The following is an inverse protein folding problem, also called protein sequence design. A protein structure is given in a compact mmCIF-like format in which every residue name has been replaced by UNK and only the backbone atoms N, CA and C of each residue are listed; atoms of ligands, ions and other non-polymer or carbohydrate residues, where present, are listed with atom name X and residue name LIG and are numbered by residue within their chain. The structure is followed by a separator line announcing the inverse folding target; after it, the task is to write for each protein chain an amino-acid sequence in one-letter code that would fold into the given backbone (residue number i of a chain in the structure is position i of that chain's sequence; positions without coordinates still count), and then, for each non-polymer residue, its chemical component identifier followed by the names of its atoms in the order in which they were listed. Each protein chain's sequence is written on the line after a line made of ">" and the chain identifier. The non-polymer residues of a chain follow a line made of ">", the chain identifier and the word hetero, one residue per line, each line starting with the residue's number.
data_IF_557549735990
#
_entry.id   IF_557549735990
#
_cell.length_a   1.000
_cell.length_b   1.000
_cell.length_c   1.000
_cell.angle_alpha   90.00
_cell.angle_beta   90.00
_cell.angle_gamma   90.00
#
_symmetry.space_group_name_H-M   'P 1'
#
loop_
_entity.id
_entity.type
_entity.pdbx_description
1 polymer ?
#
# COMPACT_ATOMS: atom_id res chain seq x y z
N UNK A 1 -12.78 -7.63 -19.86
CA UNK A 1 -13.36 -8.67 -19.32
C UNK A 1 -11.90 -8.89 -18.29
N UNK A 2 -11.72 -8.83 -17.02
CA UNK A 2 -11.35 -9.28 -16.08
C UNK A 2 -9.55 -8.58 -16.59
N UNK A 3 -9.83 -7.57 -15.81
CA UNK A 3 -8.43 -6.85 -15.43
C UNK A 3 -7.91 -7.69 -14.14
N UNK A 4 -7.03 -9.04 -13.86
CA UNK A 4 -6.20 -8.93 -12.77
C UNK A 4 -5.24 -8.07 -12.48
N UNK A 5 -5.54 -7.20 -11.45
CA UNK A 5 -4.54 -6.12 -11.16
C UNK A 5 -4.61 -6.25 -9.49
N UNK A 6 -3.32 -6.56 -8.86
CA UNK A 6 -3.01 -6.96 -7.79
C UNK A 6 -2.07 -5.92 -7.37
N UNK A 7 -1.95 -5.21 -5.86
CA UNK A 7 -2.12 -4.15 -5.52
C UNK A 7 -0.72 -4.19 -4.39
N UNK A 8 0.08 -3.03 -4.52
CA UNK A 8 1.24 -2.10 -3.70
C UNK A 8 0.49 -0.77 -3.04
N UNK A 9 0.47 -0.37 -1.98
CA UNK A 9 -0.30 0.70 -1.62
C UNK A 9 0.08 2.05 -0.93
N UNK A 10 0.00 2.94 -2.07
CA UNK A 10 0.55 4.49 -1.89
C UNK A 10 0.00 4.67 -0.65
N UNK A 11 0.32 5.31 0.46
CA UNK A 11 -0.40 5.78 1.59
C UNK A 11 0.12 7.48 2.19
N UNK A 12 -1.45 8.50 1.71
CA UNK A 12 -0.92 9.22 2.22
C UNK A 12 -1.68 9.82 3.59
N UNK A 13 -0.97 9.38 4.87
CA UNK A 13 -1.60 9.40 6.12
C UNK A 13 -3.58 9.70 6.10
N UNK A 14 -3.85 8.78 6.54
CA UNK A 14 -5.13 8.81 7.53
C UNK A 14 -5.11 7.75 8.78
N UNK A 15 -6.20 8.02 9.22
CA UNK A 15 -6.38 7.20 10.90
C UNK A 15 -8.30 7.21 10.99
N UNK A 16 -8.70 5.99 9.64
CA UNK A 16 -9.98 6.13 10.05
C UNK A 16 -10.18 4.93 10.46
N UNK A 17 -9.19 3.62 10.19
CA UNK A 17 -9.67 2.42 10.64
C UNK A 17 -10.59 1.55 9.45
N UNK A 18 -11.09 2.19 8.89
CA UNK A 18 -11.96 1.30 7.77
C UNK A 18 -11.33 0.45 6.73
N UNK A 19 -9.96 0.49 6.19
CA UNK A 19 -9.33 -0.52 5.48
C UNK A 19 -9.28 -1.80 6.39
N UNK A 20 -9.27 -1.89 7.79
CA UNK A 20 -9.16 -3.13 8.41
C UNK A 20 -10.76 -3.48 8.91
N UNK A 21 -11.73 -2.79 9.15
CA UNK A 21 -12.78 -3.48 9.06
C UNK A 21 -13.69 -3.50 7.70
N UNK A 22 -13.32 -3.27 6.75
CA UNK A 22 -13.61 -3.99 5.57
C UNK A 22 -12.48 -5.23 4.36
N UNK A 23 -11.63 -5.40 5.29
CA UNK A 23 -10.70 -6.67 5.09
C UNK A 23 -11.49 -7.70 5.48
N UNK A 24 -11.66 -9.19 4.28
CA UNK A 24 -12.20 -10.22 5.17
C UNK A 24 -11.01 -10.91 5.84
N UNK A 25 -9.83 -10.42 5.88
CA UNK A 25 -9.28 -11.12 6.48
C UNK A 25 -8.72 -10.33 8.12
N UNK A 26 -9.04 -9.45 7.98
CA UNK A 26 -8.92 -8.84 9.36
C UNK A 26 -7.78 -7.84 9.19
N UNK A 27 -6.71 -7.57 8.12
CA UNK A 27 -5.67 -6.78 7.43
C UNK A 27 -6.02 -4.53 6.83
N UNK A 28 -5.25 -3.80 7.17
CA UNK A 28 -3.98 -4.09 7.72
C UNK A 28 -3.47 -3.54 8.74
N UNK A 29 -2.58 -3.86 9.59
CA UNK A 29 -2.20 -3.46 11.14
C UNK A 29 -2.15 -2.36 11.17
N UNK A 30 -3.22 -1.57 12.16
CA UNK A 30 -3.11 0.17 12.10
C UNK A 30 -2.76 0.32 13.41
N UNK A 31 -1.93 0.91 14.31
CA UNK A 31 -1.56 1.84 15.14
C UNK A 31 -2.03 3.09 15.54
N UNK A 32 -2.25 4.22 15.99
CA UNK A 32 -3.13 5.36 16.12
C UNK A 32 -2.62 5.94 17.52
N UNK A 33 -2.72 7.24 17.72
CA UNK A 33 -2.74 7.84 19.46
C UNK A 33 -3.64 9.02 19.20
N UNK A 34 -4.23 9.47 20.04
CA UNK A 34 -5.06 10.22 20.31
C UNK A 34 -4.57 11.71 20.53
N UNK A 35 -4.32 12.78 19.85
CA UNK A 35 -3.66 13.99 20.65
C UNK A 35 -5.41 15.06 20.55
N UNK A 36 -4.86 14.80 22.20
CA UNK A 36 -6.09 15.29 22.94
C UNK A 36 -6.08 17.33 22.61
N UNK A 37 -5.04 17.58 22.48
CA UNK A 37 -5.30 19.17 22.19
C UNK A 37 -5.56 19.51 20.84
N UNK A 38 -5.97 18.73 19.64
CA UNK A 38 -6.37 19.11 18.54
C UNK A 38 -7.33 17.86 17.87
N UNK A 39 -7.76 17.34 19.22
CA UNK A 39 -8.59 16.02 18.96
C UNK A 39 -8.74 15.45 17.45
N UNK A 40 -7.21 15.20 17.65
CA UNK A 40 -6.93 14.52 15.97
C UNK A 40 -6.33 13.24 16.42
N UNK A 41 -6.75 12.28 15.67
CA UNK A 41 -6.00 10.76 15.57
C UNK A 41 -4.27 11.01 14.77
N UNK A 42 -3.43 10.52 15.11
CA UNK A 42 -2.33 10.68 14.60
C UNK A 42 -1.54 8.99 14.30
N UNK A 43 -1.96 8.89 13.18
CA UNK A 43 -1.08 7.56 12.48
C UNK A 43 0.36 7.04 13.48
N UNK A 44 0.44 6.15 14.03
CA UNK A 44 1.90 5.76 14.73
C UNK A 44 2.55 4.66 13.68
N UNK A 45 1.54 3.36 13.49
CA UNK A 45 1.94 2.48 12.53
C UNK A 45 1.27 2.15 11.48
N UNK A 46 1.50 1.67 10.54
CA UNK A 46 0.46 0.90 9.59
C UNK A 46 0.96 -0.37 8.60
N UNK A 47 0.64 -1.16 8.78
CA UNK A 47 1.57 -2.18 8.45
C UNK A 47 0.48 -3.79 7.14
N UNK A 48 1.26 -4.10 6.44
CA UNK A 48 0.29 -4.87 5.33
C UNK A 48 1.35 -6.03 5.28
N UNK A 49 0.89 -7.47 5.62
CA UNK A 49 1.52 -8.80 5.22
C UNK A 49 0.80 -8.94 3.65
N UNK A 50 1.65 -9.08 2.87
CA UNK A 50 1.44 -9.39 1.51
C UNK A 50 1.40 -11.07 1.46
N UNK A 51 1.85 -11.80 2.00
CA UNK A 51 1.92 -13.13 2.36
C UNK A 51 0.46 -13.71 2.68
N UNK A 52 -0.15 -13.27 3.52
CA UNK A 52 -1.59 -13.33 3.78
C UNK A 52 -2.76 -12.45 3.09
N UNK A 53 -2.06 -11.03 2.41
CA UNK A 53 -3.16 -10.10 1.61
C UNK A 53 -3.41 -11.02 0.59
N UNK A 54 -5.18 -11.48 0.32
CA UNK A 54 -5.83 -12.13 -0.53
C UNK A 54 -5.80 -11.02 -1.83
N UNK A 55 -5.19 -10.02 -1.57
CA UNK A 55 -5.65 -8.79 -2.90
C UNK A 55 -7.33 -8.22 -3.19
N UNK A 56 -8.12 -8.47 -2.30
CA UNK A 56 -9.27 -8.43 -2.61
C UNK A 56 -9.55 -6.46 -2.99
N UNK A 57 -8.94 -5.55 -2.79
CA UNK A 57 -9.31 -4.37 -3.30
C UNK A 57 -10.24 -3.47 -2.59
N UNK A 58 -10.79 -4.05 -1.74
CA UNK A 58 -11.34 -3.17 -0.61
C UNK A 58 -11.08 -1.93 0.41
N UNK A 59 -10.15 -2.39 0.88
CA UNK A 59 -9.16 -1.34 1.23
C UNK A 59 -9.23 -0.06 0.68
N UNK A 60 -8.83 0.00 -0.28
CA UNK A 60 -9.15 0.61 -1.80
C UNK A 60 -10.31 1.50 -1.91
N UNK A 61 -11.12 0.46 -2.24
CA UNK A 61 -12.56 0.94 -2.52
C UNK A 61 -13.36 1.68 -1.48
N UNK A 62 -13.19 1.52 -0.22
CA UNK A 62 -13.84 2.40 0.90
C UNK A 62 -12.96 2.88 1.48
N UNK A 63 -11.76 3.76 0.98
CA UNK A 63 -11.02 4.64 1.69
C UNK A 63 -11.54 5.61 1.10
N UNK A 64 -12.03 6.82 2.56
CA UNK A 64 -12.75 7.85 2.27
C UNK A 64 -11.60 9.08 1.38
N UNK A 65 -10.66 8.67 2.02
CA UNK A 65 -9.66 9.59 1.42
C UNK A 65 -8.76 9.34 0.32
N UNK A 66 -9.13 8.29 -0.65
CA UNK A 66 -8.53 7.82 -1.22
C UNK A 66 -6.93 7.56 -1.30
N UNK A 67 -6.33 7.28 -0.17
CA UNK A 67 -5.31 7.79 0.42
C UNK A 67 -3.95 6.25 0.10
N UNK A 68 -4.96 5.29 -0.58
CA UNK A 68 -4.20 3.51 -0.92
C UNK A 68 -4.58 3.28 -2.06
N UNK A 69 -3.87 3.40 -2.89
CA UNK A 69 -4.08 2.33 -4.17
C UNK A 69 -3.21 1.37 -4.56
N UNK A 70 -3.66 0.85 -5.70
CA UNK A 70 -3.18 -0.53 -6.09
C UNK A 70 -1.82 -0.26 -6.96
N UNK A 71 -1.04 -0.44 -7.51
CA UNK A 71 0.35 -0.73 -8.46
C UNK A 71 0.28 -2.06 -9.02
N UNK A 72 0.75 -2.13 -10.03
CA UNK A 72 0.82 -3.33 -11.13
C UNK A 72 2.12 -4.19 -10.75
N UNK A 73 2.58 -4.17 -9.17
CA UNK A 73 3.39 -5.01 -9.30
C UNK A 73 3.39 -6.34 -8.62
N UNK A 74 3.84 -7.33 -9.44
CA UNK A 74 3.39 -8.65 -9.42
C UNK A 74 4.80 -9.67 -8.84
N UNK A 75 6.08 -8.90 -9.06
CA UNK A 75 7.07 -9.63 -8.66
C UNK A 75 7.06 -9.27 -6.83
N UNK A 76 6.48 -10.45 -6.26
CA UNK A 76 6.70 -10.04 -4.85
C UNK A 76 7.46 -11.15 -4.17
N UNK A 77 7.86 -11.53 -4.87
CA UNK A 77 8.84 -13.19 -4.28
C UNK A 77 9.85 -12.96 -3.36
N UNK A 78 10.05 -13.65 -2.50
CA UNK A 78 11.22 -13.59 -1.36
C UNK A 78 11.29 -14.89 -0.90
N UNK A 79 12.83 -15.48 -0.48
CA UNK A 79 13.30 -16.49 0.19
C UNK A 79 12.65 -15.91 1.60
N UNK A 80 12.46 -15.33 2.28
CA UNK A 80 11.88 -15.09 3.80
C UNK A 80 10.68 -14.22 3.52
N UNK A 81 9.64 -15.06 4.30
CA UNK A 81 8.22 -14.83 4.31
C UNK A 81 8.08 -13.19 5.48
N UNK A 82 9.54 -13.02 6.52
CA UNK A 82 9.13 -11.79 7.01
C UNK A 82 9.44 -10.41 6.44
N UNK A 83 9.66 -10.66 4.61
CA UNK A 83 10.21 -9.90 4.07
C UNK A 83 9.05 -8.78 3.32
N UNK A 84 7.61 -9.77 3.39
CA UNK A 84 6.19 -9.58 2.65
C UNK A 84 5.62 -8.40 3.80
N UNK A 85 6.34 -8.06 4.62
CA UNK A 85 5.46 -7.44 6.09
C UNK A 85 5.90 -6.16 5.19
N UNK A 86 5.60 -5.03 4.87
CA UNK A 86 5.42 -3.93 4.52
C UNK A 86 4.87 -2.91 5.56
N UNK A 87 5.72 -1.76 6.01
CA UNK A 87 5.41 -0.85 6.70
C UNK A 87 5.60 0.45 6.33
N UNK A 88 4.48 1.21 6.60
CA UNK A 88 4.15 2.90 5.77
C UNK A 88 5.29 3.23 4.77
N UNK A 89 6.62 2.93 5.79
CA UNK A 89 8.14 3.77 4.88
C UNK A 89 7.66 2.48 3.42
N UNK A 90 7.98 1.48 3.38
CA UNK A 90 7.96 0.30 2.72
C UNK A 90 6.56 0.63 1.60
N UNK A 91 5.70 0.69 2.08
CA UNK A 91 4.31 1.56 1.57
C UNK A 91 4.38 2.33 0.34
N UNK A 92 5.24 3.51 1.02
CA UNK A 92 5.58 4.95 0.48
C UNK A 92 6.31 5.10 -0.07
N UNK A 93 7.21 4.26 -0.47
CA UNK A 93 8.49 3.93 -1.94
C UNK A 93 7.86 3.39 -2.71
N UNK A 94 7.45 3.80 -3.84
CA UNK A 94 7.62 3.64 -5.14
C UNK A 94 8.96 2.61 -5.29
N UNK A 95 8.88 1.68 -6.12
CA UNK A 95 10.24 0.97 -6.45
C UNK A 95 10.53 1.93 -7.71
N UNK A 96 11.94 2.71 -6.97
CA UNK A 96 12.52 3.27 -8.19
C UNK A 96 13.02 1.51 -8.51
N UNK A 97 12.84 1.86 -10.15
CA UNK A 97 13.55 2.39 -10.90
C UNK A 97 13.03 3.29 -12.12
N UNK A 98 12.45 4.14 -12.24
CA UNK A 98 12.09 4.74 -14.14
C UNK A 98 14.00 4.76 -14.54
N UNK A 99 15.04 4.56 -13.92
CA UNK A 99 16.18 4.73 -14.23
C UNK A 99 16.69 2.94 -15.06
N UNK A 100 15.97 2.20 -14.91
CA UNK A 100 16.65 0.67 -15.41
C UNK A 100 15.18 0.05 -16.26
N UNK A 101 14.47 1.03 -16.55
CA UNK A 101 13.45 0.27 -18.05
C UNK A 101 14.22 0.54 -18.81
N UNK A 102 15.26 -0.52 -19.44
CA UNK A 102 15.30 -0.65 -20.55
C UNK A 102 14.72 -0.68 -21.91
N UNK A 103 13.00 -0.37 -21.50
CA UNK A 103 12.47 -0.34 -22.61
C UNK A 103 11.83 1.48 -22.91
N UNK A 104 12.31 2.12 -21.75
CA UNK A 104 12.51 3.82 -21.94
C UNK A 104 14.20 3.94 -22.70
N UNK A 105 14.19 3.18 -23.86
CA UNK A 105 15.51 3.97 -24.63
C UNK A 105 14.77 5.38 -24.91
N UNK A 106 15.43 6.27 -24.30
CA UNK A 106 15.48 7.81 -25.03
C UNK A 106 14.92 8.20 -26.54
N UNK A 107 13.69 8.28 -26.49
CA UNK A 107 13.76 9.18 -28.22
C UNK A 107 14.36 10.56 -28.20
N UNK A 108 15.83 10.22 -28.47
CA UNK A 108 16.16 11.77 -29.08
C UNK A 108 15.24 12.40 -30.23
N UNK A 109 14.68 12.95 -29.88
CA UNK A 109 14.12 13.98 -30.79
C UNK A 109 15.13 14.87 -31.36
N UNK A 110 15.62 14.91 -32.24
CA UNK A 110 16.07 15.34 -33.15
C UNK A 110 16.31 16.94 -32.81
#
# INVERSE_FOLDING_TARGET
>A
MSHTHSPVLVMEKQSCEVCVRVCPIDLPVVDWKLETDIRKKRLLNYSIDFEICIFCGNCIEYCPTNCLSMTEEYELSTYDRHELNYNQIALGRLPMSVIDDYTIRTIQIK
#
